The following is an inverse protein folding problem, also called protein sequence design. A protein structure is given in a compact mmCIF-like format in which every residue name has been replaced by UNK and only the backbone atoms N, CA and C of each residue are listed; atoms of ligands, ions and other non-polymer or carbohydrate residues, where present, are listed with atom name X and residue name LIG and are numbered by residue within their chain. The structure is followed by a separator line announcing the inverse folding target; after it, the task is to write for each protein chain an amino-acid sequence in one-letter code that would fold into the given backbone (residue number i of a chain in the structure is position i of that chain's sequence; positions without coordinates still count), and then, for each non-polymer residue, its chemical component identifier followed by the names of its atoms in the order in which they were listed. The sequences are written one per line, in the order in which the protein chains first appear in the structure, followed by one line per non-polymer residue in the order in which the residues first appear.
data_IF_530087477149
#
_entry.id   IF_530087477149
#
_cell.length_a   1.000
_cell.length_b   1.000
_cell.length_c   1.000
_cell.angle_alpha   90.00
_cell.angle_beta   90.00
_cell.angle_gamma   90.00
#
_symmetry.space_group_name_H-M   'P 1'
#
loop_
_entity.id
_entity.type
_entity.pdbx_description
1 polymer ?
#
# COMPACT_ATOMS: atom_id res chain seq x y z
N UNK A 1 -6.39 -37.64 -17.15
CA UNK A 1 -5.36 -39.16 -16.17
C UNK A 1 -6.07 -38.19 -14.58
N UNK A 2 -6.38 -39.26 -13.85
CA UNK A 2 -6.22 -38.72 -12.68
C UNK A 2 -5.28 -39.41 -11.44
N UNK A 3 -4.55 -38.28 -10.90
CA UNK A 3 -3.26 -38.72 -10.02
C UNK A 3 -4.10 -38.85 -8.54
N UNK A 4 -3.48 -39.76 -7.87
CA UNK A 4 -4.09 -40.02 -6.51
C UNK A 4 -3.42 -39.32 -5.56
N UNK A 5 -3.78 -38.77 -4.36
CA UNK A 5 -3.40 -38.07 -3.26
C UNK A 5 -3.08 -39.34 -2.90
N UNK A 6 -0.95 -38.44 -2.15
CA UNK A 6 -0.20 -39.58 -1.50
C UNK A 6 -0.04 -39.73 0.13
N UNK A 7 -1.07 -38.91 0.91
CA UNK A 7 -0.97 -39.00 2.50
C UNK A 7 -2.37 -38.60 2.42
N UNK A 8 -2.40 -39.21 4.13
CA UNK A 8 -4.39 -39.12 4.42
C UNK A 8 -4.42 -37.89 4.78
N UNK A 9 -4.19 -36.56 4.91
CA UNK A 9 -4.27 -35.34 5.21
C UNK A 9 -4.85 -35.10 4.23
N UNK A 10 -6.24 -34.75 3.83
CA UNK A 10 -6.79 -34.68 2.20
C UNK A 10 -7.67 -33.91 2.92
N UNK A 11 -7.39 -32.71 4.03
CA UNK A 11 -8.21 -31.81 4.53
C UNK A 11 -7.33 -30.68 3.95
N UNK A 12 -8.25 -29.26 3.30
CA UNK A 12 -7.52 -28.05 3.50
C UNK A 12 -8.74 -27.52 4.17
N UNK A 13 -7.88 -26.72 5.09
CA UNK A 13 -9.18 -25.61 5.84
C UNK A 13 -9.48 -24.27 5.41
N UNK A 14 -10.21 -23.84 5.13
CA UNK A 14 -10.88 -22.75 4.73
C UNK A 14 -10.25 -21.91 5.52
N UNK A 15 -9.35 -20.70 4.44
CA UNK A 15 -9.35 -19.15 4.65
C UNK A 15 -9.56 -18.27 5.84
N UNK A 16 -8.87 -18.02 7.17
CA UNK A 16 -9.95 -17.69 8.48
C UNK A 16 -9.38 -16.10 7.50
N UNK A 17 -10.54 -14.99 7.32
CA UNK A 17 -10.29 -13.91 6.98
C UNK A 17 -9.40 -12.78 7.38
N UNK A 18 -8.56 -13.13 8.90
CA UNK A 18 -7.96 -12.38 9.37
C UNK A 18 -6.57 -13.06 9.35
N UNK A 19 -6.36 -13.96 8.61
CA UNK A 19 -5.00 -14.79 8.13
C UNK A 19 -4.43 -14.40 7.17
N UNK A 20 -3.00 -14.81 6.88
CA UNK A 20 -2.32 -15.02 5.74
C UNK A 20 -3.32 -15.94 5.22
N UNK A 21 -2.43 -15.88 3.83
CA UNK A 21 -2.79 -17.67 2.68
C UNK A 21 -1.90 -18.33 3.31
N UNK A 22 -2.12 -19.23 3.84
CA UNK A 22 -1.44 -20.49 4.93
C UNK A 22 -1.44 -21.20 3.36
N UNK A 23 -0.18 -22.17 3.08
CA UNK A 23 0.44 -22.66 1.88
C UNK A 23 0.44 -24.39 2.60
N UNK A 24 -0.88 -25.06 1.85
CA UNK A 24 -0.36 -26.91 2.38
C UNK A 24 -0.25 -27.27 1.38
N UNK A 25 1.09 -27.73 1.61
CA UNK A 25 1.43 -29.00 0.49
C UNK A 25 0.52 -30.24 0.60
N UNK A 26 -0.09 -30.67 -1.16
CA UNK A 26 -0.62 -31.70 -1.05
C UNK A 26 0.07 -32.62 -2.34
N UNK A 27 0.61 -33.69 -1.93
CA UNK A 27 1.01 -34.68 -3.06
C UNK A 27 0.65 -35.50 -3.68
N UNK A 28 0.39 -35.52 -5.22
CA UNK A 28 -0.09 -36.56 -5.84
C UNK A 28 0.78 -37.50 -6.46
N UNK A 29 0.50 -38.96 -6.74
CA UNK A 29 1.32 -40.22 -7.26
C UNK A 29 0.83 -39.73 -8.82
N UNK A 30 1.89 -39.53 -9.89
CA UNK A 30 1.79 -39.87 -11.28
C UNK A 30 1.98 -41.55 -11.89
N UNK A 31 0.66 -41.96 -12.17
CA UNK A 31 0.89 -42.89 -12.49
C UNK A 31 1.66 -43.83 -13.44
N UNK A 32 2.01 -45.08 -13.00
CA UNK A 32 3.16 -45.72 -14.24
C UNK A 32 2.61 -45.42 -15.48
N UNK A 33 3.62 -45.74 -16.37
CA UNK A 33 3.86 -44.70 -17.39
C UNK A 33 3.58 -44.03 -17.84
N UNK A 34 2.72 -42.83 -16.94
CA UNK A 34 2.65 -41.73 -17.37
C UNK A 34 3.62 -40.75 -17.60
N UNK A 35 4.31 -39.97 -18.40
CA UNK A 35 5.48 -39.07 -18.72
C UNK A 35 4.79 -37.76 -18.69
N UNK A 36 5.22 -37.10 -17.18
CA UNK A 36 4.72 -35.73 -17.22
C UNK A 36 5.51 -34.80 -18.38
N UNK A 37 4.88 -33.66 -18.44
CA UNK A 37 5.38 -32.51 -19.41
C UNK A 37 4.79 -31.28 -18.67
N UNK A 38 5.60 -30.03 -18.41
CA UNK A 38 5.34 -28.99 -17.35
C UNK A 38 4.13 -28.27 -17.64
N UNK A 39 4.03 -28.22 -19.12
CA UNK A 39 3.04 -27.72 -19.50
C UNK A 39 1.12 -28.37 -19.14
N UNK A 40 1.40 -29.24 -19.11
CA UNK A 40 0.20 -30.05 -18.30
C UNK A 40 -0.31 -29.67 -17.05
N UNK A 41 0.59 -28.90 -16.27
CA UNK A 41 0.07 -27.56 -15.20
C UNK A 41 -0.77 -26.71 -15.38
N UNK A 42 -0.81 -26.14 -16.42
CA UNK A 42 -2.00 -25.15 -17.09
C UNK A 42 -3.00 -25.62 -16.89
N UNK A 43 -3.73 -26.96 -16.94
CA UNK A 43 -4.71 -27.72 -16.88
C UNK A 43 -5.34 -28.06 -16.25
N UNK A 44 -4.69 -28.43 -14.73
CA UNK A 44 -4.71 -29.10 -13.76
C UNK A 44 -6.49 -28.90 -13.75
N UNK A 45 -6.66 -29.94 -12.72
CA UNK A 45 -8.14 -29.51 -12.13
C UNK A 45 -8.06 -30.38 -11.00
N UNK A 46 -8.63 -29.91 -9.40
CA UNK A 46 -8.63 -31.00 -8.08
C UNK A 46 -10.42 -31.01 -8.13
N UNK A 47 -10.28 -32.19 -8.06
CA UNK A 47 -11.68 -32.54 -7.79
C UNK A 47 -11.88 -32.69 -5.57
N UNK A 48 -13.02 -32.05 -5.14
CA UNK A 48 -12.48 -32.15 -3.73
C UNK A 48 -14.09 -32.56 -3.59
N UNK A 49 -14.50 -32.39 -2.11
CA UNK A 49 -15.68 -32.59 -1.25
C UNK A 49 -15.69 -31.64 -0.10
N UNK A 50 -16.92 -31.48 -0.01
CA UNK A 50 -17.20 -30.56 1.17
C UNK A 50 -17.06 -31.52 2.35
N UNK A 51 -17.11 -31.71 3.53
CA UNK A 51 -17.38 -32.50 4.87
C UNK A 51 -18.47 -33.20 4.91
N UNK A 52 -19.70 -32.39 4.63
CA UNK A 52 -21.34 -32.41 4.43
C UNK A 52 -21.64 -32.95 3.17
N UNK A 53 -20.86 -32.85 2.31
CA UNK A 53 -21.25 -32.81 1.13
C UNK A 53 -20.98 -34.61 0.42
N UNK A 54 -21.87 -35.01 -0.48
CA UNK A 54 -21.40 -36.30 -1.11
C UNK A 54 -20.81 -35.83 -2.67
N UNK A 55 -21.22 -34.70 -3.08
CA UNK A 55 -21.33 -34.59 -4.29
C UNK A 55 -19.59 -34.29 -4.48
N UNK A 56 -19.05 -34.35 -6.01
CA UNK A 56 -17.56 -33.88 -5.83
C UNK A 56 -17.57 -33.12 -6.96
N UNK A 57 -16.79 -31.72 -6.55
CA UNK A 57 -16.58 -30.44 -7.12
C UNK A 57 -15.36 -30.58 -7.83
N UNK A 58 -15.30 -30.15 -8.98
CA UNK A 58 -14.21 -29.81 -9.85
C UNK A 58 -13.54 -28.53 -9.82
N UNK A 59 -12.37 -28.12 -9.82
CA UNK A 59 -11.71 -26.50 -9.95
C UNK A 59 -10.31 -26.65 -10.49
N UNK A 60 -10.77 -25.49 -11.01
CA UNK A 60 -9.41 -25.22 -11.86
C UNK A 60 -8.18 -24.86 -11.33
N UNK A 61 -6.86 -25.93 -11.27
CA UNK A 61 -5.79 -25.18 -9.97
C UNK A 61 -5.08 -24.31 -10.91
N UNK A 62 -4.99 -23.39 -10.72
CA UNK A 62 -4.41 -22.03 -11.08
C UNK A 62 -2.80 -22.10 -10.65
N UNK A 63 -1.78 -22.17 -12.30
CA UNK A 63 -0.83 -22.34 -12.11
C UNK A 63 -0.04 -20.81 -11.17
N UNK A 64 -0.43 -19.98 -10.10
CA UNK A 64 0.22 -19.33 -9.43
C UNK A 64 1.52 -19.73 -8.40
N UNK A 65 2.36 -19.19 -9.04
CA UNK A 65 4.03 -19.41 -8.02
C UNK A 65 4.06 -19.54 -6.96
N UNK A 66 4.26 -20.10 -6.31
CA UNK A 66 4.59 -19.81 -4.62
C UNK A 66 5.36 -19.06 -4.53
N UNK A 67 4.94 -18.07 -3.52
CA UNK A 67 5.12 -16.83 -3.69
C UNK A 67 6.52 -16.90 -2.52
N UNK A 68 7.71 -16.80 -3.06
CA UNK A 68 9.16 -17.02 -2.23
C UNK A 68 8.83 -16.77 -1.04
N UNK A 69 9.58 -17.73 0.12
CA UNK A 69 9.51 -17.62 1.11
C UNK A 69 10.33 -16.74 1.67
N UNK A 70 11.13 -15.49 1.22
CA UNK A 70 11.58 -14.06 1.17
C UNK A 70 10.83 -13.12 0.40
N UNK A 71 9.43 -13.49 0.21
CA UNK A 71 8.60 -12.21 -0.14
C UNK A 71 7.89 -11.96 1.51
N UNK A 72 7.68 -12.24 2.46
CA UNK A 72 7.01 -12.20 3.93
C UNK A 72 7.92 -11.35 4.22
N UNK A 73 9.30 -11.37 4.05
CA UNK A 73 10.19 -10.95 4.86
C UNK A 73 10.79 -9.57 4.36
N UNK A 74 10.70 -9.84 2.99
CA UNK A 74 10.71 -8.31 2.15
C UNK A 74 9.27 -7.55 1.75
N UNK A 75 8.45 -7.92 2.42
CA UNK A 75 6.81 -7.31 2.13
C UNK A 75 6.67 -6.08 2.96
N UNK A 76 6.95 -5.20 2.11
CA UNK A 76 7.24 -3.49 2.82
C UNK A 76 5.92 -3.28 3.54
N UNK A 77 4.60 -3.24 3.16
CA UNK A 77 3.23 -2.83 3.31
C UNK A 77 2.81 -3.12 5.06
N UNK A 78 3.57 -4.71 4.66
CA UNK A 78 3.36 -5.37 6.08
C UNK A 78 4.77 -5.10 7.57
N UNK A 79 5.21 -4.71 7.00
CA UNK A 79 6.68 -4.31 7.82
C UNK A 79 6.15 -3.13 9.13
N UNK A 80 6.47 -4.46 10.22
CA UNK A 80 6.39 -3.48 11.93
C UNK A 80 7.65 -2.18 12.06
N UNK A 81 7.64 -1.02 12.12
CA UNK A 81 8.43 0.06 12.31
C UNK A 81 8.25 0.89 13.36
N UNK A 82 9.48 0.92 14.21
CA UNK A 82 9.16 1.54 15.50
C UNK A 82 9.23 2.77 15.59
N UNK A 83 8.39 3.47 14.82
CA UNK A 83 8.08 5.35 14.94
C UNK A 83 8.73 5.86 16.05
N UNK A 84 8.46 5.16 17.33
CA UNK A 84 9.08 5.97 18.42
C UNK A 84 10.29 6.42 18.66
N UNK A 85 11.58 5.88 17.91
CA UNK A 85 12.85 6.11 17.33
C UNK A 85 12.97 7.02 16.70
N UNK A 86 11.84 7.32 15.79
CA UNK A 86 12.27 9.10 14.82
C UNK A 86 12.10 10.07 15.09
N UNK A 87 13.26 10.61 15.54
CA UNK A 87 13.16 12.12 15.82
C UNK A 87 12.43 12.94 15.36
N UNK A 88 11.96 12.99 14.21
CA UNK A 88 11.13 13.70 13.59
C UNK A 88 9.78 13.71 14.52
N UNK A 89 9.06 12.42 14.95
CA UNK A 89 7.57 12.47 15.42
C UNK A 89 7.94 12.17 16.86
N UNK A 90 6.58 12.71 17.31
CA UNK A 90 6.33 13.08 18.72
C UNK A 90 5.20 12.17 19.16
N UNK A 91 4.89 11.37 19.91
CA UNK A 91 3.55 10.15 19.82
C UNK A 91 3.11 10.26 21.29
N UNK A 92 1.52 10.95 21.29
CA UNK A 92 0.77 11.31 22.08
C UNK A 92 -0.04 9.99 22.11
N UNK A 93 -0.19 8.83 22.98
CA UNK A 93 -0.70 7.95 23.58
C UNK A 93 -2.13 7.92 23.99
N UNK A 94 -2.41 9.06 24.52
CA UNK A 94 -3.72 9.18 24.97
C UNK A 94 -4.84 10.02 23.81
N UNK A 95 -3.96 11.06 23.30
CA UNK A 95 -4.65 11.60 22.13
C UNK A 95 -4.70 10.59 20.81
N UNK A 96 -4.12 9.75 20.48
CA UNK A 96 -3.91 8.59 19.35
C UNK A 96 -3.17 10.04 18.49
N UNK A 97 -2.25 10.67 18.44
CA UNK A 97 -2.02 11.74 17.76
C UNK A 97 -0.40 11.82 17.80
N UNK A 98 0.16 11.39 16.37
CA UNK A 98 1.86 11.34 16.17
C UNK A 98 1.87 12.72 15.19
N UNK A 99 2.48 13.62 15.79
CA UNK A 99 3.06 14.86 15.55
C UNK A 99 4.24 14.86 14.85
N UNK A 100 4.38 15.59 13.97
CA UNK A 100 5.63 15.74 12.64
C UNK A 100 5.84 17.44 13.78
N UNK A 101 7.00 16.90 14.22
CA UNK A 101 7.71 17.96 14.96
C UNK A 101 8.28 19.11 13.91
N UNK A 102 7.51 20.32 14.63
CA UNK A 102 8.13 21.64 13.58
C UNK A 102 9.69 21.22 13.10
N UNK A 103 9.87 21.74 11.90
CA UNK A 103 11.40 21.65 11.58
C UNK A 103 12.07 21.17 10.22
N UNK A 104 12.70 21.42 9.49
CA UNK A 104 13.28 20.74 8.45
C UNK A 104 14.07 19.00 8.58
N UNK A 105 13.46 18.72 8.38
CA UNK A 105 13.35 17.19 8.43
C UNK A 105 14.10 16.41 6.81
N UNK A 106 14.57 14.82 7.38
CA UNK A 106 14.92 14.06 5.93
C UNK A 106 14.56 12.98 6.38
N UNK A 107 13.90 12.56 5.42
CA UNK A 107 13.77 11.17 5.51
C UNK A 107 14.51 9.82 4.12
N UNK A 108 15.27 9.50 4.96
CA UNK A 108 16.08 8.74 3.67
C UNK A 108 15.81 7.01 4.20
N UNK A 109 14.73 6.92 4.88
CA UNK A 109 13.83 5.53 5.01
C UNK A 109 13.17 5.66 4.87
N UNK A 110 11.93 4.27 4.31
CA UNK A 110 10.39 4.28 4.03
C UNK A 110 9.89 4.04 5.55
N UNK A 111 8.44 4.78 6.29
CA UNK A 111 8.08 4.84 7.38
C UNK A 111 6.79 4.35 6.89
N UNK A 112 6.03 3.64 8.00
CA UNK A 112 4.85 2.94 8.11
C UNK A 112 4.47 3.57 9.29
N UNK A 113 3.20 4.36 9.09
CA UNK A 113 2.57 4.54 10.11
C UNK A 113 1.29 3.87 10.52
N UNK A 114 0.88 3.31 11.57
CA UNK A 114 0.23 2.33 11.80
C UNK A 114 -0.94 2.63 12.07
N UNK A 115 -2.31 2.21 12.31
CA UNK A 115 -3.47 2.09 12.39
C UNK A 115 -3.91 2.76 13.39
N UNK A 116 -5.14 3.63 14.24
CA UNK A 116 -5.16 4.19 15.27
C UNK A 116 -4.50 4.84 15.80
N UNK A 117 -4.26 5.92 14.60
CA UNK A 117 -3.73 7.55 15.27
C UNK A 117 -4.28 7.97 13.83
N UNK A 118 -4.05 9.60 14.73
CA UNK A 118 -3.74 10.50 13.68
C UNK A 118 -2.78 11.51 13.34
N UNK A 119 -2.40 12.14 12.05
CA UNK A 119 -0.71 12.15 11.99
C UNK A 119 -0.93 13.76 11.52
N UNK A 120 -0.23 14.51 13.01
CA UNK A 120 -0.89 16.09 12.70
C UNK A 120 0.87 16.47 12.15
N UNK A 121 0.71 17.45 11.14
CA UNK A 121 1.54 18.54 11.07
C UNK A 121 1.37 19.87 10.58
N UNK A 122 2.36 20.82 11.22
CA UNK A 122 2.26 22.21 11.61
C UNK A 122 2.93 22.93 10.44
N UNK A 123 2.50 23.88 10.03
CA UNK A 123 3.13 25.72 9.39
C UNK A 123 4.37 25.76 9.50
N UNK A 124 5.21 25.65 8.73
CA UNK A 124 6.83 26.05 8.60
C UNK A 124 7.53 24.70 9.15
N UNK A 125 6.99 23.34 8.67
CA UNK A 125 7.63 21.95 8.55
C UNK A 125 7.82 22.25 7.01
N UNK A 126 9.32 21.46 7.23
CA UNK A 126 9.99 20.75 5.83
C UNK A 126 10.46 19.20 5.52
N UNK A 127 9.82 18.29 4.97
CA UNK A 127 10.39 16.84 4.87
C UNK A 127 10.82 17.06 3.67
N UNK A 128 12.29 16.21 3.63
CA UNK A 128 13.24 16.13 2.22
C UNK A 128 12.97 14.10 2.02
N UNK A 129 12.06 14.05 1.14
CA UNK A 129 12.31 12.33 1.03
C UNK A 129 13.45 12.27 -0.16
N UNK A 130 14.41 11.03 0.37
CA UNK A 130 15.39 10.67 -0.14
C UNK A 130 16.09 9.65 -0.20
N UNK A 131 16.94 9.17 -1.23
CA UNK A 131 17.08 7.56 -1.00
C UNK A 131 16.11 6.67 -1.38
N UNK A 132 14.71 6.94 -2.33
CA UNK A 132 14.09 6.15 -2.63
C UNK A 132 12.77 6.17 -1.32
N UNK A 133 13.01 6.89 -0.42
CA UNK A 133 11.88 6.84 1.04
C UNK A 133 10.81 7.47 0.44
N UNK A 134 9.84 6.52 0.95
CA UNK A 134 7.85 7.09 0.79
C UNK A 134 7.50 6.99 1.97
N UNK A 135 6.39 7.58 2.87
CA UNK A 135 5.64 7.47 3.56
C UNK A 135 4.23 6.66 3.07
N UNK A 136 4.34 5.50 4.12
CA UNK A 136 3.05 4.85 4.17
C UNK A 136 2.23 4.71 5.50
N UNK A 137 1.05 5.15 5.29
CA UNK A 137 -0.21 5.40 6.18
C UNK A 137 -1.21 4.73 6.71
N UNK A 138 -1.68 3.99 7.33
CA UNK A 138 -2.77 3.41 8.00
C UNK A 138 -3.47 4.51 8.80
N UNK A 139 -2.96 5.74 8.95
CA UNK A 139 -3.94 7.04 9.82
C UNK A 139 -4.00 7.90 8.94
N UNK A 140 -4.97 9.28 9.36
CA UNK A 140 -5.20 9.90 8.76
C UNK A 140 -3.99 11.21 9.16
N UNK A 141 -3.97 12.01 7.34
CA UNK A 141 -3.41 13.39 8.02
C UNK A 141 -3.71 14.48 8.33
N UNK A 142 -3.73 15.18 9.05
CA UNK A 142 -4.00 16.31 9.66
C UNK A 142 -2.85 17.61 9.65
N UNK A 143 -2.49 17.98 8.04
CA UNK A 143 -1.90 18.75 7.59
C UNK A 143 -1.95 20.28 7.64
N UNK A 144 -1.90 21.76 8.45
CA UNK A 144 -2.16 22.40 8.63
C UNK A 144 -1.14 23.53 8.75
N UNK A 145 -0.55 23.86 7.35
CA UNK A 145 0.44 25.06 6.83
C UNK A 145 -0.50 26.13 6.94
N UNK A 146 0.21 27.37 6.35
CA UNK A 146 -0.41 28.37 5.92
C UNK A 146 0.26 29.16 4.98
N UNK A 147 -0.23 29.94 4.22
CA UNK A 147 0.18 30.69 3.09
C UNK A 147 1.70 31.33 3.42
N UNK A 148 1.91 31.76 4.25
CA UNK A 148 3.05 32.32 4.74
C UNK A 148 4.15 31.06 4.94
N UNK A 149 4.30 30.17 6.16
CA UNK A 149 4.71 29.20 6.32
C UNK A 149 3.89 27.89 5.63
N UNK A 150 3.89 27.66 4.31
CA UNK A 150 3.15 26.27 4.00
C UNK A 150 4.49 25.19 4.38
N UNK A 151 3.14 23.76 4.63
CA UNK A 151 4.26 22.69 4.68
C UNK A 151 4.72 22.16 3.66
N UNK A 152 6.21 21.86 3.58
CA UNK A 152 6.65 21.40 1.84
C UNK A 152 6.75 20.12 1.99
N UNK A 153 6.66 19.05 1.69
CA UNK A 153 7.35 17.57 0.94
C UNK A 153 7.23 17.62 -0.43
N UNK A 154 8.71 17.09 -0.10
CA UNK A 154 9.48 17.35 -1.55
C UNK A 154 10.81 16.59 -1.95
N UNK A 155 11.06 15.88 -2.70
CA UNK A 155 12.74 15.40 -3.10
C UNK A 155 13.69 15.98 -3.57
N UNK A 156 14.74 16.28 -2.94
CA UNK A 156 15.88 16.84 -3.52
C UNK A 156 16.38 15.99 -4.05
N UNK A 157 16.69 14.95 -4.60
CA UNK A 157 17.50 13.86 -5.46
C UNK A 157 16.30 13.08 -6.28
N UNK A 158 15.11 13.76 -6.41
CA UNK A 158 14.28 13.09 -7.02
C UNK A 158 13.88 11.35 -7.12
N UNK A 159 14.17 10.78 -6.08
CA UNK A 159 14.18 9.62 -5.52
C UNK A 159 12.72 9.47 -4.76
N UNK A 160 12.40 10.46 -4.05
CA UNK A 160 11.63 10.29 -2.89
C UNK A 160 10.08 9.64 -3.67
N UNK A 161 9.84 8.76 -3.47
CA UNK A 161 8.56 7.88 -3.33
C UNK A 161 7.21 8.35 -2.78
N UNK A 162 6.60 9.55 -2.45
CA UNK A 162 5.75 10.40 -2.10
C UNK A 162 4.95 9.60 -0.88
N UNK A 163 3.62 9.65 -0.89
CA UNK A 163 2.59 9.21 0.01
C UNK A 163 1.74 8.61 -0.11
N UNK A 164 1.77 7.80 0.53
CA UNK A 164 0.24 6.61 0.74
C UNK A 164 -0.63 6.58 1.48
N UNK A 165 -1.85 6.91 1.49
CA UNK A 165 -3.20 6.78 2.91
C UNK A 165 -3.91 5.56 2.67
N UNK A 166 -4.12 4.82 2.92
CA UNK A 166 -4.78 3.37 2.69
C UNK A 166 -5.98 2.75 3.97
N UNK A 167 -6.92 2.85 3.43
CA UNK A 167 -8.25 1.91 4.47
C UNK A 167 -8.85 3.14 5.63
N UNK A 168 -8.63 4.36 5.48
CA UNK A 168 -8.85 5.21 6.58
C UNK A 168 -10.21 5.83 6.52
N UNK A 169 -10.89 5.60 7.56
CA UNK A 169 -12.42 6.02 7.26
C UNK A 169 -12.08 7.53 7.87
N UNK A 170 -11.15 8.08 8.76
CA UNK A 170 -11.56 9.27 9.09
C UNK A 170 -10.53 10.40 7.91
N UNK A 171 -11.48 11.48 7.66
CA UNK A 171 -11.24 12.33 6.73
C UNK A 171 -9.62 12.56 6.91
N UNK A 172 -8.77 12.92 6.11
CA UNK A 172 -7.47 13.89 6.04
C UNK A 172 -7.84 14.79 5.22
N UNK A 173 -6.98 16.05 5.90
CA UNK A 173 -7.25 17.31 6.02
C UNK A 173 -5.64 17.99 5.25
N UNK A 174 -5.64 18.57 4.03
CA UNK A 174 -4.19 18.96 3.71
C UNK A 174 -4.34 20.52 3.43
N UNK A 175 -4.51 21.34 4.02
CA UNK A 175 -3.96 22.63 3.94
C UNK A 175 -3.00 23.18 3.78
N UNK A 176 -2.16 24.54 2.22
CA UNK A 176 -1.30 24.91 2.56
C UNK A 176 -0.07 23.71 2.53
N UNK A 177 -0.40 23.20 1.65
CA UNK A 177 0.97 21.96 1.28
C UNK A 177 1.38 22.16 0.16
N UNK A 178 2.73 22.10 0.35
CA UNK A 178 3.34 21.61 -1.04
C UNK A 178 3.86 20.71 -1.60
N UNK A 179 3.75 20.06 -2.60
CA UNK A 179 4.44 18.61 -2.87
C UNK A 179 5.33 18.76 -3.99
N UNK A 180 6.54 18.49 -4.28
CA UNK A 180 7.41 19.02 -5.50
C UNK A 180 8.36 17.66 -5.53
N UNK A 181 8.62 17.50 -6.74
CA UNK A 181 9.96 16.25 -7.20
C UNK A 181 9.42 15.02 -6.69
N UNK A 182 8.64 14.54 -6.05
CA UNK A 182 8.67 13.15 -5.78
C UNK A 182 7.83 12.58 -6.72
N UNK A 183 8.26 10.71 -6.66
CA UNK A 183 7.97 9.67 -7.56
C UNK A 183 7.50 9.47 -7.09
N UNK A 184 6.38 8.06 -7.67
CA UNK A 184 5.93 7.01 -7.00
C UNK A 184 6.39 6.07 -5.91
N UNK A 185 5.30 5.59 -5.06
CA UNK A 185 6.11 4.03 -4.48
C UNK A 185 6.56 2.84 -5.48
N UNK A 186 7.49 2.66 -5.13
CA UNK A 186 8.57 1.63 -5.89
C UNK A 186 8.93 0.72 -5.01
N UNK A 187 8.15 -0.53 -4.32
CA UNK A 187 9.06 -1.17 -3.02
C UNK A 187 9.38 -2.48 -3.43
N UNK A 188 9.84 -3.28 -3.30
CA UNK A 188 9.59 -4.76 -4.19
C UNK A 188 8.67 -5.44 -3.65
N UNK A 189 7.94 -5.80 -4.78
CA UNK A 189 6.08 -6.23 -5.12
C UNK A 189 4.57 -5.48 -4.59
N UNK A 190 5.45 -4.49 -4.48
CA UNK A 190 4.08 -3.24 -4.23
C UNK A 190 4.98 -1.71 -4.80
N UNK A 191 3.83 -1.56 -5.97
CA UNK A 191 4.51 -0.27 -6.76
C UNK A 191 2.85 0.43 -6.63
N UNK A 192 2.68 1.64 -6.79
CA UNK A 192 1.71 2.44 -6.74
C UNK A 192 1.91 3.26 -8.23
N UNK A 193 0.86 4.30 -8.52
CA UNK A 193 1.13 5.01 -9.89
C UNK A 193 1.15 6.29 -9.24
N UNK A 194 0.42 6.55 -8.33
CA UNK A 194 0.15 7.77 -7.75
C UNK A 194 1.90 8.65 -6.90
N UNK A 195 2.09 9.56 -6.82
CA UNK A 195 3.38 10.11 -6.09
C UNK A 195 2.62 10.56 -4.82
N UNK A 196 1.57 10.88 -4.89
CA UNK A 196 0.23 11.07 -3.08
C UNK A 196 -0.49 10.41 -3.43
N UNK A 197 -0.93 9.09 -2.94
CA UNK A 197 -2.25 8.71 -3.03
C UNK A 197 -2.94 8.08 -1.96
N UNK A 198 -4.21 8.00 -1.90
CA UNK A 198 -5.53 8.04 -0.94
C UNK A 198 -6.42 7.19 -1.74
N UNK A 199 -6.47 5.64 -0.93
CA UNK A 199 -7.42 4.46 -1.14
C UNK A 199 -7.56 4.40 0.01
N UNK A 200 -9.27 4.08 -0.69
CA UNK A 200 -10.20 4.20 0.46
C UNK A 200 -10.06 5.09 1.81
N UNK A 201 -9.97 5.78 1.55
CA UNK A 201 -9.27 6.99 2.57
C UNK A 201 -10.13 8.13 2.49
N UNK A 202 -10.58 9.10 2.82
CA UNK A 202 -11.38 10.40 2.33
C UNK A 202 -10.13 11.52 2.58
N UNK A 203 -10.33 12.66 1.79
CA UNK A 203 -9.40 13.56 1.61
C UNK A 203 -9.92 14.97 1.32
N UNK A 204 -9.70 16.10 2.11
CA UNK A 204 -10.25 17.16 1.47
C UNK A 204 -8.25 18.65 1.35
N UNK A 205 -8.13 18.82 0.46
CA UNK A 205 -7.12 19.29 -0.22
C UNK A 205 -7.60 20.65 -0.32
N UNK A 206 -6.97 21.88 0.38
CA UNK A 206 -7.29 22.90 0.36
C UNK A 206 -6.08 24.31 0.22
N UNK A 207 -6.02 24.77 -1.04
CA UNK A 207 -4.40 25.33 -1.42
C UNK A 207 -3.16 24.47 -1.51
N UNK A 208 -3.65 23.39 -2.09
CA UNK A 208 -2.57 22.32 -2.09
C UNK A 208 -1.89 22.44 -3.41
N UNK A 209 -0.05 22.47 -3.34
CA UNK A 209 0.30 22.86 -4.56
C UNK A 209 0.98 21.58 -5.05
N UNK A 210 0.53 20.58 -6.14
CA UNK A 210 1.65 19.52 -7.01
C UNK A 210 2.51 20.16 -8.07
N UNK A 211 4.08 19.89 -7.52
CA UNK A 211 4.48 20.89 -8.65
C UNK A 211 6.17 19.68 -8.75
N UNK A 212 6.61 19.90 -10.50
CA UNK A 212 7.24 19.00 -11.05
C UNK A 212 7.34 17.31 -10.57
N UNK A 213 6.38 17.18 -10.81
CA UNK A 213 5.87 15.18 -9.82
C UNK A 213 6.10 14.63 -11.29
N UNK A 214 7.18 13.47 -10.55
CA UNK A 214 7.56 12.32 -11.83
C UNK A 214 6.87 11.54 -10.94
N UNK A 215 5.85 10.95 -11.77
CA UNK A 215 5.04 9.82 -11.40
C UNK A 215 4.13 10.23 -12.93
N UNK A 216 3.36 8.40 -12.92
CA UNK A 216 2.01 8.31 -13.67
C UNK A 216 0.98 9.37 -13.04
N UNK A 217 1.04 9.56 -11.68
CA UNK A 217 -0.39 10.24 -11.37
C UNK A 217 0.40 11.62 -9.90
N UNK A 218 0.30 12.69 -10.07
CA UNK A 218 0.64 13.16 -9.16
C UNK A 218 -0.21 13.30 -7.77
N UNK A 219 -1.51 12.75 -8.18
CA UNK A 219 -2.26 12.87 -7.25
C UNK A 219 -3.37 11.65 -7.41
N UNK A 220 -3.56 10.25 -6.62
CA UNK A 220 -4.38 9.11 -7.24
C UNK A 220 -5.11 8.67 -6.19
N UNK A 221 -6.26 9.30 -6.34
CA UNK A 221 -7.76 8.75 -5.37
C UNK A 221 -8.45 7.93 -5.73
N UNK A 222 -8.98 6.97 -5.14
CA UNK A 222 -9.53 5.56 -5.58
C UNK A 222 -10.72 4.99 -4.27
N UNK A 223 -11.37 4.82 -4.80
CA UNK A 223 -13.07 4.24 -3.92
C UNK A 223 -13.33 4.98 -2.82
N UNK A 224 -13.26 6.34 -2.76
CA UNK A 224 -13.47 7.13 -1.32
C UNK A 224 -13.77 8.85 -1.89
N UNK A 225 -14.80 9.40 -1.29
CA UNK A 225 -15.07 10.70 -1.43
C UNK A 225 -13.52 11.48 -1.03
N UNK A 226 -13.57 12.99 -1.82
CA UNK A 226 -12.35 13.76 -1.76
C UNK A 226 -13.35 15.04 -2.15
N UNK A 227 -11.78 16.47 -1.64
CA UNK A 227 -12.59 17.43 -2.15
C UNK A 227 -11.60 18.76 -2.79
N UNK A 228 -11.48 19.41 -3.67
CA UNK A 228 -10.04 19.91 -3.75
C UNK A 228 -10.28 21.58 -4.02
N UNK A 229 -9.81 21.81 -3.26
CA UNK A 229 -10.08 23.62 -3.15
C UNK A 229 -8.62 24.54 -3.70
N UNK A 230 -8.87 25.51 -4.65
CA UNK A 230 -8.24 26.19 -4.55
C UNK A 230 -6.51 25.67 -4.89
N UNK A 231 -6.26 24.72 -5.06
CA UNK A 231 -5.29 23.94 -5.16
C UNK A 231 -4.85 23.69 -6.89
N UNK A 232 -3.36 23.78 -6.93
CA UNK A 232 -2.96 24.14 -8.09
C UNK A 232 -1.57 22.69 -8.63
N UNK A 233 -1.65 22.09 -9.54
CA UNK A 233 -1.16 21.01 -10.04
C UNK A 233 -0.06 22.05 -11.39
N UNK A 234 1.13 21.96 -11.75
CA UNK A 234 2.22 22.67 -11.98
C UNK A 234 3.38 21.13 -12.88
N UNK A 235 3.73 21.52 -13.96
CA UNK A 235 4.73 20.88 -14.35
C UNK A 235 4.55 19.33 -14.32
N UNK A 236 3.37 18.05 -13.90
CA UNK A 236 2.98 16.79 -13.81
C UNK A 236 3.66 16.25 -15.22
N UNK A 237 4.55 15.24 -14.96
CA UNK A 237 5.33 14.24 -15.76
C UNK A 237 3.86 13.42 -16.84
N UNK A 238 3.25 12.85 -16.18
CA UNK A 238 2.23 12.51 -17.28
C UNK A 238 0.63 12.99 -16.21
N UNK A 239 0.24 12.29 -16.12
CA UNK A 239 -1.07 12.63 -15.50
C UNK A 239 -1.42 13.57 -13.93
N UNK A 240 -1.78 15.02 -13.63
CA UNK A 240 -1.67 15.64 -12.59
C UNK A 240 -2.78 15.02 -11.41
N UNK A 241 -4.11 14.29 -11.93
CA UNK A 241 -5.18 13.92 -10.90
C UNK A 241 -5.90 12.87 -11.71
N UNK A 242 -5.97 11.40 -10.65
CA UNK A 242 -6.72 10.47 -11.47
C UNK A 242 -7.80 10.02 -9.93
N UNK A 243 -8.35 9.97 -10.35
CA UNK A 243 -9.80 9.05 -9.78
C UNK A 243 -10.59 7.75 -10.06
N UNK A 244 -10.43 7.22 -9.83
CA UNK A 244 -10.84 5.63 -9.68
C UNK A 244 -12.11 5.33 -8.70
N UNK A 245 -13.52 5.38 -9.01
CA UNK A 245 -14.67 5.14 -8.82
C UNK A 245 -14.80 6.12 -7.17
N UNK A 246 -14.80 7.39 -7.59
CA UNK A 246 -14.67 8.44 -6.53
C UNK A 246 -15.65 8.89 -6.72
N UNK A 247 -16.24 9.93 -5.48
CA UNK A 247 -17.59 11.06 -5.51
C UNK A 247 -16.88 12.27 -5.02
N UNK A 248 -16.64 13.24 -5.58
CA UNK A 248 -15.96 14.97 -5.40
C UNK A 248 -16.99 16.30 -5.95
#
# INVERSE_FOLDING_TARGET
VIFEIIREDKIAEPKMFSELVDYKKFEFKIPEGFVWEDNFSLNLKINYKTLDSSDIKEEMVLPWSLIDEDFLEKDFIRQKINISKIEMFEIDENSKTIFIKKGDWKLNQSLIIPEGFSVSCKEGTSIDFIMGSTLLSYSDLQFHGTKENPIKIFSSDRTGQGIAVLNVEKTSNLKHVVFRDLTNPFKEGWELTGAITFYESPVILDNVVFKKMNSEDSLNIIRTEFEIKNSVFEDCFSDCFDGDFVDG
#
